data_IF_807426440887
#
_entry.id   IF_807426440887
#
_cell.length_a   1.000
_cell.length_b   1.000
_cell.length_c   1.000
_cell.angle_alpha   90.00
_cell.angle_beta   90.00
_cell.angle_gamma   90.00
#
_symmetry.space_group_name_H-M   'P 1'
#
loop_
_entity.id
_entity.type
_entity.pdbx_description
1 polymer ?
#
# COMPACT_ATOMS: atom_id res chain seq x y z
N UNK A 1 -31.11 4.67 25.35
CA UNK A 1 -30.90 3.89 24.60
C UNK A 1 -31.04 3.99 22.81
N UNK A 2 -30.65 4.96 22.00
CA UNK A 2 -30.73 5.84 20.84
C UNK A 2 -31.10 4.71 19.95
N UNK A 3 -32.42 5.35 19.27
CA UNK A 3 -32.69 4.40 17.47
C UNK A 3 -31.63 4.66 16.69
N UNK A 4 -30.41 4.66 17.01
CA UNK A 4 -29.35 4.97 16.29
C UNK A 4 -28.83 3.60 16.32
N UNK A 5 -28.46 2.85 17.75
CA UNK A 5 -27.99 1.51 17.76
C UNK A 5 -28.70 0.40 17.38
N UNK A 6 -29.93 0.58 17.40
CA UNK A 6 -30.92 -0.26 16.94
C UNK A 6 -31.31 -0.45 15.56
N UNK A 7 -31.19 0.48 14.76
CA UNK A 7 -30.66 0.69 13.22
C UNK A 7 -29.41 0.35 12.39
N UNK A 8 -28.36 0.53 13.66
CA UNK A 8 -26.49 -0.66 13.26
C UNK A 8 -26.82 -2.15 13.44
N UNK A 9 -27.79 -2.06 14.33
CA UNK A 9 -28.10 -4.03 14.50
C UNK A 9 -29.11 -4.27 13.29
N UNK A 10 -30.16 -3.86 12.97
CA UNK A 10 -31.44 -3.87 12.39
C UNK A 10 -30.64 -4.31 10.79
N UNK A 11 -29.65 -3.78 10.28
CA UNK A 11 -28.77 -4.02 8.89
C UNK A 11 -28.56 -5.37 8.71
N UNK A 12 -27.46 -6.04 9.73
CA UNK A 12 -27.24 -6.99 9.98
C UNK A 12 -28.37 -8.44 10.29
N UNK A 13 -29.28 -8.04 11.22
CA UNK A 13 -30.38 -8.65 11.38
C UNK A 13 -31.24 -9.32 9.78
N UNK A 14 -31.78 -8.01 8.98
CA UNK A 14 -32.05 -7.81 7.84
C UNK A 14 -31.80 -8.83 6.95
N UNK A 15 -30.20 -8.80 6.90
CA UNK A 15 -29.80 -9.71 5.94
C UNK A 15 -29.62 -11.56 6.41
N UNK A 16 -29.18 -11.05 7.60
CA UNK A 16 -29.49 -12.75 8.47
C UNK A 16 -31.05 -13.34 8.18
N UNK A 17 -31.85 -12.58 8.61
CA UNK A 17 -33.18 -13.13 8.36
C UNK A 17 -33.39 -12.97 6.81
N UNK A 18 -33.10 -12.29 5.63
CA UNK A 18 -32.95 -12.99 4.58
C UNK A 18 -32.73 -14.12 3.95
N UNK A 19 -31.06 -14.33 4.69
CA UNK A 19 -30.11 -15.80 4.35
C UNK A 19 -30.90 -16.72 5.07
N UNK A 20 -31.43 -16.51 6.40
CA UNK A 20 -32.44 -17.60 7.55
C UNK A 20 -33.82 -18.07 6.11
N UNK A 21 -34.67 -16.83 5.73
CA UNK A 21 -35.85 -17.26 4.84
C UNK A 21 -35.32 -17.68 3.62
N UNK A 22 -34.40 -17.30 2.95
CA UNK A 22 -33.86 -17.90 1.28
C UNK A 22 -33.98 -19.03 2.13
N UNK A 23 -32.71 -19.90 2.93
CA UNK A 23 -32.43 -20.97 3.12
C UNK A 23 -33.63 -21.84 3.76
N UNK A 24 -34.53 -21.58 4.69
CA UNK A 24 -35.58 -21.86 4.94
C UNK A 24 -36.73 -22.21 3.98
N UNK A 25 -36.34 -21.47 2.64
CA UNK A 25 -37.52 -21.84 1.42
C UNK A 25 -36.81 -22.51 0.29
N UNK A 26 -35.18 -22.76 0.78
CA UNK A 26 -34.63 -23.67 -0.10
C UNK A 26 -35.00 -25.09 0.47
N UNK A 27 -35.13 -25.48 2.01
CA UNK A 27 -35.11 -26.79 2.97
C UNK A 27 -36.71 -26.69 2.71
N UNK A 28 -37.58 -25.76 2.69
CA UNK A 28 -39.08 -26.46 2.62
C UNK A 28 -39.48 -27.19 1.63
N UNK A 29 -38.79 -26.83 0.17
CA UNK A 29 -39.09 -27.79 -1.24
C UNK A 29 -40.64 -27.46 -1.84
N UNK A 30 -40.90 -26.09 -1.40
CA UNK A 30 -42.25 -25.74 -2.17
C UNK A 30 -42.08 -25.18 -3.46
N UNK A 31 -42.27 -26.03 -4.53
CA UNK A 31 -41.72 -26.00 -5.71
C UNK A 31 -42.41 -24.92 -6.91
N UNK A 32 -43.38 -23.87 -6.05
CA UNK A 32 -44.10 -23.08 -6.76
C UNK A 32 -43.79 -21.62 -6.58
N UNK A 33 -42.61 -21.82 -5.76
CA UNK A 33 -41.43 -20.23 -5.12
C UNK A 33 -40.17 -20.27 -5.98
N UNK A 34 -40.04 -21.56 -6.34
CA UNK A 34 -38.37 -21.66 -6.73
C UNK A 34 -37.76 -20.96 -7.89
N UNK A 35 -38.45 -20.24 -8.73
CA UNK A 35 -38.32 -19.71 -9.56
C UNK A 35 -37.53 -18.05 -9.29
N UNK A 36 -38.90 -17.29 -8.64
CA UNK A 36 -38.38 -15.97 -8.13
C UNK A 36 -37.40 -15.96 -6.83
N UNK A 37 -37.70 -17.52 -5.95
CA UNK A 37 -36.58 -17.17 -5.43
C UNK A 37 -35.21 -17.58 -5.64
N UNK A 38 -34.62 -18.32 -6.76
CA UNK A 38 -33.51 -18.52 -7.16
C UNK A 38 -33.42 -17.20 -7.90
N UNK A 39 -33.94 -16.72 -8.48
CA UNK A 39 -33.80 -15.15 -9.07
C UNK A 39 -33.32 -13.83 -7.97
N UNK A 40 -33.89 -13.86 -7.01
CA UNK A 40 -33.62 -13.13 -5.90
C UNK A 40 -32.11 -13.62 -5.18
N UNK A 41 -32.07 -15.08 -4.76
CA UNK A 41 -30.87 -14.83 -4.18
C UNK A 41 -29.83 -15.34 -5.12
N UNK A 42 -29.97 -15.38 -6.62
CA UNK A 42 -29.01 -14.85 -7.86
C UNK A 42 -27.89 -13.56 -7.53
N UNK A 43 -29.44 -12.40 -7.33
CA UNK A 43 -29.69 -10.87 -7.76
C UNK A 43 -29.08 -10.49 -6.32
N UNK A 44 -29.38 -11.54 -5.01
CA UNK A 44 -28.32 -10.86 -3.56
C UNK A 44 -26.92 -11.46 -3.67
N UNK A 45 -26.74 -12.71 -4.06
CA UNK A 45 -25.17 -12.88 -4.36
C UNK A 45 -24.15 -11.98 -5.28
N UNK A 46 -25.54 -11.83 -6.25
CA UNK A 46 -24.46 -10.88 -7.45
C UNK A 46 -24.23 -9.49 -6.79
N UNK A 47 -24.85 -9.13 -5.70
CA UNK A 47 -24.71 -7.93 -5.03
C UNK A 47 -23.92 -8.28 -4.41
N UNK A 48 -23.99 -9.18 -3.01
CA UNK A 48 -22.74 -9.25 -2.56
C UNK A 48 -21.24 -9.98 -3.01
N UNK A 49 -21.42 -10.21 -4.52
CA UNK A 49 -20.24 -10.14 -5.03
C UNK A 49 -19.68 -8.56 -5.61
N UNK A 50 -20.28 -8.21 -6.17
CA UNK A 50 -20.51 -6.91 -7.02
C UNK A 50 -20.17 -5.47 -6.00
N UNK A 51 -20.90 -5.58 -5.15
CA UNK A 51 -20.48 -4.28 -3.77
C UNK A 51 -19.18 -4.20 -3.52
N UNK A 52 -18.62 -5.14 -3.07
CA UNK A 52 -17.23 -5.16 -2.50
C UNK A 52 -16.21 -4.66 -3.61
N UNK A 53 -16.49 -4.92 -4.89
CA UNK A 53 -15.57 -4.32 -6.04
C UNK A 53 -15.85 -3.45 -6.54
N UNK A 54 -17.08 -2.74 -6.48
CA UNK A 54 -17.56 -1.75 -7.08
C UNK A 54 -16.84 -0.91 -5.36
N UNK A 55 -17.08 -1.01 -4.37
CA UNK A 55 -16.48 0.15 -3.37
C UNK A 55 -14.93 0.07 -3.36
N UNK A 56 -14.67 -1.26 -3.45
CA UNK A 56 -13.26 -1.31 -3.83
C UNK A 56 -12.55 -0.01 -4.79
N UNK A 57 -13.03 -0.16 -6.16
CA UNK A 57 -13.07 0.55 -7.16
C UNK A 57 -12.88 2.24 -6.95
N UNK A 58 -14.06 2.58 -6.33
CA UNK A 58 -14.56 3.85 -5.55
C UNK A 58 -13.46 4.08 -5.02
N UNK A 59 -12.78 3.48 -4.05
CA UNK A 59 -12.13 3.75 -2.60
C UNK A 59 -10.36 4.42 -3.72
N UNK A 60 -10.40 3.22 -4.89
CA UNK A 60 -8.79 3.17 -5.31
C UNK A 60 -9.09 4.71 -5.99
N UNK A 61 -10.16 4.57 -6.61
CA UNK A 61 -10.14 6.21 -7.58
C UNK A 61 -10.45 7.47 -6.46
N UNK A 62 -10.98 7.14 -5.28
CA UNK A 62 -10.89 8.59 -4.64
C UNK A 62 -9.53 8.88 -4.02
N UNK A 63 -9.19 7.82 -3.53
CA UNK A 63 -6.89 7.71 -3.18
C UNK A 63 -6.49 8.10 -4.47
N UNK A 64 -6.42 8.13 -5.87
CA UNK A 64 -5.65 8.43 -6.83
C UNK A 64 -6.06 9.99 -6.88
N UNK A 65 -7.57 10.50 -7.12
CA UNK A 65 -7.73 11.55 -7.04
C UNK A 65 -7.16 12.55 -6.20
N UNK A 66 -7.15 12.06 -4.67
CA UNK A 66 -6.49 12.85 -3.58
C UNK A 66 -5.33 12.95 -3.65
N UNK A 67 -4.72 11.82 -3.85
CA UNK A 67 -2.96 11.97 -4.27
C UNK A 67 -2.70 12.73 -5.62
N UNK A 68 -2.82 12.82 -6.85
CA UNK A 68 -3.05 13.97 -7.25
C UNK A 68 -3.07 15.59 -6.93
N UNK A 69 -4.18 15.38 -6.31
CA UNK A 69 -4.38 16.88 -5.44
C UNK A 69 -3.39 17.49 -4.31
N UNK A 70 -2.89 16.30 -3.81
CA UNK A 70 -1.40 16.26 -3.19
C UNK A 70 -0.18 16.74 -3.85
N UNK A 71 -0.06 15.83 -5.10
CA UNK A 71 0.83 15.95 -5.95
C UNK A 71 1.28 17.41 -5.97
N UNK A 72 0.67 18.10 -6.56
CA UNK A 72 0.36 19.60 -7.12
C UNK A 72 0.63 20.47 -6.03
N UNK A 73 1.60 20.70 -5.27
CA UNK A 73 2.41 20.91 -4.22
C UNK A 73 2.43 22.43 -4.30
N UNK A 74 0.89 23.64 -3.38
CA UNK A 74 0.88 24.55 -3.16
C UNK A 74 -0.46 25.32 -3.57
N UNK A 75 -1.52 24.51 -3.99
CA UNK A 75 -2.93 25.34 -4.02
C UNK A 75 -4.35 25.31 -3.49
N UNK A 76 -4.05 23.68 -3.46
CA UNK A 76 -5.48 23.07 -2.36
C UNK A 76 -5.35 22.07 -1.64
N UNK A 77 -5.03 22.10 0.03
CA UNK A 77 -5.34 21.06 0.84
C UNK A 77 -6.66 20.36 0.05
N UNK A 78 -6.44 18.79 -0.07
CA UNK A 78 -7.17 17.90 0.19
C UNK A 78 -8.68 18.32 1.18
N UNK A 79 -9.80 18.46 0.18
CA UNK A 79 -10.95 18.79 0.78
C UNK A 79 -11.25 18.01 1.94
N UNK A 80 -11.75 18.28 3.26
CA UNK A 80 -12.25 17.40 4.58
C UNK A 80 -13.53 16.24 3.91
N UNK A 81 -14.65 16.85 3.07
CA UNK A 81 -15.34 15.77 2.50
C UNK A 81 -14.37 14.96 1.41
N UNK A 82 -13.82 15.10 0.87
CA UNK A 82 -13.02 13.89 -0.31
C UNK A 82 -11.95 12.79 0.91
N UNK A 83 -11.68 14.11 2.10
CA UNK A 83 -11.04 13.08 2.93
C UNK A 83 -12.15 11.67 3.87
N UNK A 84 -13.47 12.91 4.59
CA UNK A 84 -14.70 11.84 4.83
C UNK A 84 -14.79 10.66 4.06
N UNK A 85 -14.88 10.92 2.43
CA UNK A 85 -15.48 10.05 1.31
C UNK A 85 -14.12 8.74 2.23
N UNK A 86 -12.77 9.25 1.58
CA UNK A 86 -12.01 8.21 1.72
C UNK A 86 -12.23 7.21 2.81
N UNK A 87 -12.37 7.72 3.78
CA UNK A 87 -12.73 7.46 5.34
C UNK A 87 -14.00 6.18 5.06
N UNK A 88 -14.76 6.92 4.68
CA UNK A 88 -16.39 6.07 4.76
C UNK A 88 -16.28 5.23 4.13
N UNK A 89 -15.40 4.85 3.03
CA UNK A 89 -15.39 3.52 2.31
C UNK A 89 -14.24 2.68 2.31
N UNK A 90 -13.12 3.43 3.36
CA UNK A 90 -12.42 2.47 4.06
C UNK A 90 -13.04 1.76 4.95
N UNK A 91 -14.25 2.34 5.50
CA UNK A 91 -14.71 1.97 6.58
C UNK A 91 -15.84 0.49 6.44
N UNK A 92 -16.19 1.28 4.90
CA UNK A 92 -17.26 -0.25 4.20
C UNK A 92 -16.04 -1.07 3.73
N UNK A 93 -15.22 -1.14 3.30
CA UNK A 93 -13.99 -2.08 2.96
C UNK A 93 -13.95 -2.96 4.08
N UNK A 94 -13.46 -2.68 5.12
CA UNK A 94 -13.57 -3.23 6.63
C UNK A 94 -14.24 -4.35 6.72
N UNK A 95 -15.53 -3.37 6.60
CA UNK A 95 -16.79 -4.47 7.06
C UNK A 95 -16.88 -5.49 6.43
N UNK A 96 -16.81 -5.39 4.60
CA UNK A 96 -17.36 -6.36 4.01
C UNK A 96 -15.59 -7.28 4.07
N UNK A 97 -14.48 -7.25 4.31
CA UNK A 97 -13.54 -7.76 4.34
C UNK A 97 -13.65 -8.43 5.66
N UNK A 98 -14.22 -8.43 6.82
CA UNK A 98 -14.53 -8.90 7.85
C UNK A 98 -15.23 -10.80 7.18
N UNK A 99 -15.85 -10.54 6.49
CA UNK A 99 -16.91 -11.64 5.75
C UNK A 99 -16.31 -12.10 4.32
N UNK A 100 -15.52 -11.77 3.72
CA UNK A 100 -14.50 -12.39 2.83
C UNK A 100 -12.85 -12.29 2.75
N UNK A 101 -12.44 -13.22 2.92
CA UNK A 101 -10.79 -13.20 3.19
C UNK A 101 -10.14 -12.13 2.13
N UNK A 102 -10.60 -11.25 2.60
CA UNK A 102 -9.21 -10.53 1.70
C UNK A 102 -9.40 -10.69 0.07
N UNK A 103 -10.02 -10.58 -0.49
CA UNK A 103 -9.84 -11.46 -1.82
C UNK A 103 -9.19 -10.44 -2.95
N UNK A 104 -9.16 -9.12 -2.59
CA UNK A 104 -8.78 -8.23 -3.19
C UNK A 104 -7.52 -6.91 -3.02
N UNK A 105 -7.04 -7.99 -1.51
CA UNK A 105 -5.92 -7.18 -0.81
C UNK A 105 -6.32 -5.78 -0.19
N UNK A 106 -7.15 -5.37 -0.11
CA UNK A 106 -7.77 -3.65 -0.04
C UNK A 106 -7.64 -3.47 1.14
N UNK A 107 -8.21 -4.56 2.30
CA UNK A 107 -7.40 -3.78 3.74
C UNK A 107 -6.09 -3.88 4.00
N UNK A 108 -5.07 -4.04 3.54
CA UNK A 108 -3.59 -3.73 3.43
C UNK A 108 -3.74 -2.39 3.18
N UNK A 109 -4.19 -1.83 1.83
CA UNK A 109 -4.05 -0.89 1.42
C UNK A 109 -4.75 0.06 2.34
N UNK A 110 -6.13 0.25 2.49
CA UNK A 110 -6.76 0.74 3.43
C UNK A 110 -5.46 1.06 4.76
N UNK A 111 -5.50 -0.22 5.59
CA UNK A 111 -4.42 -0.06 6.53
C UNK A 111 -3.31 0.88 6.02
N UNK A 112 -2.77 0.76 5.79
CA UNK A 112 -1.70 1.68 5.07
C UNK A 112 -1.70 3.29 4.73
N UNK A 113 -3.02 3.26 4.27
CA UNK A 113 -3.60 4.53 3.90
C UNK A 113 -4.57 5.05 5.43
N UNK A 114 -4.18 4.43 6.55
CA UNK A 114 -4.75 4.89 7.87
C UNK A 114 -3.06 5.12 8.94
N UNK A 115 -2.64 4.74 8.48
CA UNK A 115 -0.94 4.73 8.93
C UNK A 115 -0.14 5.73 8.49
N UNK A 116 0.60 6.67 9.49
CA UNK A 116 1.67 7.09 8.72
C UNK A 116 2.61 7.12 8.76
N UNK A 117 3.69 7.55 7.78
CA UNK A 117 5.32 7.25 8.52
C UNK A 117 5.75 8.20 9.20
N UNK A 118 5.45 8.04 10.80
CA UNK A 118 6.30 9.28 11.73
C UNK A 118 7.56 8.49 12.52
N UNK A 119 8.11 9.61 13.12
CA UNK A 119 9.16 8.75 13.80
C UNK A 119 8.33 8.42 15.36
N UNK A 120 7.03 8.53 15.46
CA UNK A 120 6.93 8.15 16.88
C UNK A 120 5.89 6.60 16.33
N UNK A 121 5.15 6.65 15.62
CA UNK A 121 5.27 5.26 15.22
C UNK A 121 6.31 4.10 14.92
N UNK A 122 7.15 4.91 14.22
CA UNK A 122 8.52 3.29 14.62
C UNK A 122 9.25 3.58 15.84
N UNK A 123 8.97 4.53 16.76
CA UNK A 123 9.51 4.13 18.20
C UNK A 123 8.47 3.04 18.85
N UNK A 124 7.49 3.06 18.36
CA UNK A 124 6.59 1.68 19.03
C UNK A 124 7.18 0.62 18.68
N UNK A 125 7.89 0.27 17.97
CA UNK A 125 8.00 -1.03 17.43
C UNK A 125 9.51 -1.17 17.45
N UNK A 126 9.59 -2.50 18.51
CA UNK A 126 10.61 -3.22 19.41
C UNK A 126 11.91 -3.97 18.22
N UNK A 127 11.19 -4.52 17.46
CA UNK A 127 12.11 -4.89 16.50
C UNK A 127 12.27 -4.38 15.00
N UNK A 128 13.29 -4.19 14.78
CA UNK A 128 14.12 -3.29 13.87
C UNK A 128 13.52 -4.08 12.18
N UNK A 129 13.30 -5.45 12.23
CA UNK A 129 12.75 -6.15 11.09
C UNK A 129 11.10 -5.65 11.02
N UNK A 130 10.94 -5.67 11.72
CA UNK A 130 9.39 -5.05 11.96
C UNK A 130 8.76 -3.68 11.39
N UNK A 131 9.89 -2.51 11.82
CA UNK A 131 9.86 -1.36 11.42
C UNK A 131 10.39 -1.75 10.00
N UNK A 132 11.15 -2.29 9.66
CA UNK A 132 11.63 -1.96 8.24
C UNK A 132 10.40 -2.25 7.61
N UNK A 133 9.57 -3.80 7.69
CA UNK A 133 8.30 -4.32 6.99
C UNK A 133 7.23 -3.33 7.27
N UNK A 134 7.09 -2.47 8.30
CA UNK A 134 6.28 -1.04 8.28
C UNK A 134 6.32 -0.21 7.49
N UNK A 135 7.38 0.32 7.39
CA UNK A 135 8.11 0.92 6.43
C UNK A 135 7.76 0.96 4.93
N UNK A 136 7.88 -0.70 4.36
CA UNK A 136 7.89 -1.07 2.97
C UNK A 136 6.45 -1.39 3.00
N UNK A 137 5.45 -1.34 3.94
CA UNK A 137 4.23 -1.36 3.99
C UNK A 137 3.24 0.23 3.73
N UNK A 138 3.98 0.89 4.59
CA UNK A 138 3.13 2.32 4.60
C UNK A 138 4.09 3.22 3.29
N UNK A 139 5.00 2.96 3.01
CA UNK A 139 6.00 4.01 2.33
C UNK A 139 4.66 3.99 1.00
N UNK A 140 3.96 3.28 0.29
CA UNK A 140 3.00 3.60 -0.73
C UNK A 140 1.85 4.53 0.14
N UNK A 141 1.72 4.45 1.10
CA UNK A 141 0.45 5.20 1.59
C UNK A 141 0.93 6.76 1.37
N UNK A 142 2.29 7.19 1.23
CA UNK A 142 2.17 8.63 1.51
C UNK A 142 2.41 9.17 0.52
N UNK A 143 2.15 10.65 0.31
CA UNK A 143 2.33 11.51 -0.41
C UNK A 143 3.27 11.64 -1.36
N UNK A 144 3.34 11.89 -2.60
CA UNK A 144 4.31 12.32 -3.49
C UNK A 144 5.38 12.82 -3.50
N UNK A 145 5.12 13.53 -3.22
CA UNK A 145 6.76 14.75 -2.67
C UNK A 145 6.86 14.30 -1.14
N UNK A 146 6.72 13.02 -0.53
CA UNK A 146 7.08 12.62 0.75
C UNK A 146 8.65 12.70 0.93
N UNK A 147 9.32 11.94 -0.19
CA UNK A 147 10.76 12.06 -0.07
C UNK A 147 11.23 13.42 -0.12
N UNK A 148 11.01 14.34 -0.45
CA UNK A 148 10.91 15.86 -0.01
C UNK A 148 10.58 16.85 1.04
N UNK A 149 9.28 16.10 1.55
CA UNK A 149 8.72 16.64 2.64
C UNK A 149 9.45 17.01 4.15
N UNK A 150 8.89 17.52 4.80
CA UNK A 150 9.35 17.81 6.60
C UNK A 150 9.57 16.50 7.15
N UNK A 151 8.35 15.84 6.89
CA UNK A 151 7.64 14.42 7.44
C UNK A 151 9.13 13.57 7.47
N UNK A 152 9.33 13.34 5.97
CA UNK A 152 10.51 12.56 5.47
C UNK A 152 11.82 12.95 6.29
N UNK A 153 11.99 14.09 6.66
CA UNK A 153 13.22 14.85 7.45
C UNK A 153 12.72 14.54 8.64
N UNK A 154 12.10 14.57 9.40
CA UNK A 154 11.68 14.55 10.54
C UNK A 154 11.87 12.98 11.00
N UNK A 155 12.22 11.80 9.92
CA UNK A 155 12.45 10.59 10.64
C UNK A 155 13.49 10.34 11.28
N UNK A 156 13.96 9.15 12.25
CA UNK A 156 15.35 8.92 12.40
C UNK A 156 15.81 8.77 11.13
N UNK A 157 17.80 8.90 11.19
CA UNK A 157 18.43 8.86 10.29
C UNK A 157 18.00 7.58 9.36
N UNK A 158 18.39 6.40 10.47
CA UNK A 158 18.07 5.04 9.86
C UNK A 158 16.87 5.07 9.14
N UNK A 159 15.67 4.98 9.52
CA UNK A 159 14.56 5.22 9.18
C UNK A 159 14.72 5.73 7.54
N UNK A 160 15.31 7.08 7.51
CA UNK A 160 15.41 7.71 6.13
C UNK A 160 16.31 6.88 5.11
N UNK A 161 17.28 5.97 5.72
CA UNK A 161 17.74 5.50 4.74
C UNK A 161 17.45 4.02 4.11
N UNK A 162 16.36 3.60 5.39
CA UNK A 162 15.63 2.40 4.56
C UNK A 162 14.54 3.26 3.78
N UNK A 163 13.92 3.81 3.86
CA UNK A 163 12.79 4.37 2.83
C UNK A 163 13.08 4.45 1.76
N UNK A 164 14.77 5.20 1.45
CA UNK A 164 15.51 5.28 0.11
C UNK A 164 15.84 3.83 -0.36
N UNK A 165 16.33 3.08 0.39
CA UNK A 165 16.51 2.25 -0.01
C UNK A 165 15.65 1.02 -0.31
N UNK A 166 14.56 1.20 0.56
CA UNK A 166 13.20 0.09 -0.33
C UNK A 166 12.78 1.21 -1.53
N UNK A 167 12.74 2.22 -1.79
CA UNK A 167 12.20 2.96 -2.60
C UNK A 167 13.26 2.80 -3.77
N UNK A 168 14.32 2.78 -3.94
CA UNK A 168 14.82 2.30 -5.08
C UNK A 168 15.17 0.81 -5.02
N UNK A 169 14.43 -0.19 -4.61
CA UNK A 169 14.08 -1.96 -4.35
C UNK A 169 12.50 -1.66 -5.37
N UNK A 170 11.67 -0.37 -5.11
CA UNK A 170 10.58 -0.60 -5.69
C UNK A 170 10.88 0.16 -7.28
N UNK A 171 11.89 1.39 -6.96
CA UNK A 171 12.11 1.81 -8.67
C UNK A 171 12.42 0.59 -9.75
N UNK A 172 13.46 -0.13 -8.92
CA UNK A 172 14.14 -1.01 -9.97
C UNK A 172 12.82 -2.20 -10.18
N UNK A 173 11.97 -2.45 -9.22
CA UNK A 173 10.87 -3.36 -9.42
C UNK A 173 10.29 -3.63 -10.67
N UNK A 174 9.72 -1.67 -10.72
CA UNK A 174 8.93 -1.09 -11.64
C UNK A 174 9.18 -0.50 -13.00
N UNK A 175 10.44 -0.24 -13.23
CA UNK A 175 11.03 0.37 -13.99
C UNK A 175 12.88 0.27 -14.72
N UNK A 176 13.27 -0.43 -13.74
CA UNK A 176 14.61 -1.34 -13.77
C UNK A 176 15.74 -0.22 -13.56
N UNK A 177 16.85 -0.61 -14.15
CA UNK A 177 18.13 -0.15 -13.55
C UNK A 177 18.25 1.48 -14.37
N UNK A 178 18.43 1.88 -15.13
CA UNK A 178 18.55 3.50 -15.78
C UNK A 178 17.38 4.11 -14.84
N UNK A 179 16.26 4.14 -14.90
CA UNK A 179 15.73 5.16 -14.44
C UNK A 179 15.61 5.23 -12.79
N UNK A 180 15.74 3.72 -11.88
CA UNK A 180 15.77 3.72 -10.60
C UNK A 180 17.52 4.34 -10.19
N UNK A 181 18.15 4.88 -10.74
CA UNK A 181 19.74 5.07 -10.31
C UNK A 181 20.15 6.64 -11.71
N UNK A 182 18.79 7.18 -11.99
CA UNK A 182 18.80 8.15 -13.07
C UNK A 182 17.84 9.46 -11.66
N UNK A 183 18.67 10.38 -12.16
CA UNK A 183 18.12 12.19 -11.14
C UNK A 183 16.96 12.42 -11.76
N UNK A 184 15.61 11.49 -12.62
CA UNK A 184 14.59 11.62 -12.94
C UNK A 184 13.27 11.70 -12.26
N UNK A 185 12.51 12.72 -11.96
CA UNK A 185 11.91 12.32 -11.10
C UNK A 185 10.68 11.26 -10.60
N UNK A 186 10.57 11.04 -10.13
CA UNK A 186 9.51 10.12 -9.75
C UNK A 186 8.96 9.30 -8.51
N UNK A 187 7.94 8.96 -8.01
CA UNK A 187 7.09 8.62 -6.87
C UNK A 187 7.34 8.36 -5.70
N UNK A 188 8.98 7.17 -6.53
CA UNK A 188 9.76 6.81 -5.41
C UNK A 188 11.49 6.70 -5.49
N UNK A 189 11.53 8.35 -6.48
CA UNK A 189 12.66 9.08 -6.61
C UNK A 189 13.83 9.28 -5.60
N UNK A 190 14.58 9.02 -5.48
CA UNK A 190 15.65 9.69 -5.08
C UNK A 190 17.24 10.10 -5.49
N UNK A 191 17.44 11.25 -5.42
CA UNK A 191 18.81 11.56 -6.60
C UNK A 191 19.94 10.62 -6.12
N UNK A 192 20.94 10.41 -7.13
CA UNK A 192 21.88 9.02 -6.76
C UNK A 192 22.64 9.29 -5.44
N UNK A 193 23.13 10.52 -5.33
CA UNK A 193 23.94 10.81 -4.63
C UNK A 193 23.30 10.28 -3.05
N UNK A 194 21.85 10.66 -2.18
CA UNK A 194 20.83 10.28 -1.31
C UNK A 194 20.90 8.79 -1.56
N UNK A 195 20.85 7.91 -2.66
CA UNK A 195 21.37 5.99 -2.53
C UNK A 195 22.30 6.12 -2.18
N UNK A 196 23.54 6.38 -2.78
CA UNK A 196 24.81 6.16 -1.96
C UNK A 196 25.18 6.46 -1.24
N UNK A 197 24.87 7.59 -0.64
CA UNK A 197 24.65 7.29 1.01
C UNK A 197 23.92 6.42 1.43
N UNK A 198 23.09 6.17 1.35
CA UNK A 198 22.02 4.92 2.50
C UNK A 198 22.96 3.47 2.53
N UNK A 199 23.28 3.71 1.02
CA UNK A 199 24.06 2.20 0.53
C UNK A 199 25.26 1.89 1.22
N UNK A 200 25.93 3.41 1.53
CA UNK A 200 27.31 3.18 2.31
C UNK A 200 27.49 3.13 3.73
N UNK A 201 25.72 3.35 3.91
CA UNK A 201 25.87 3.48 6.04
C UNK A 201 25.08 2.42 6.24
N UNK A 202 24.49 1.31 5.21
CA UNK A 202 24.77 -0.21 5.47
C UNK A 202 26.09 -1.01 5.73
N UNK A 203 26.96 -0.20 5.44
CA UNK A 203 28.72 -0.92 5.69
C UNK A 203 28.25 -2.08 4.59
N UNK A 204 27.40 -2.36 3.92
CA UNK A 204 27.95 -3.57 2.94
C UNK A 204 28.35 -2.88 1.83
N UNK A 205 29.84 -3.19 1.46
CA UNK A 205 31.11 -3.15 0.11
C UNK A 205 30.02 -3.31 -0.58
N UNK A 206 29.51 -4.85 -0.95
CA UNK A 206 29.08 -5.31 -1.98
C UNK A 206 28.29 -4.09 -2.62
N UNK A 207 26.68 -3.53 -1.45
CA UNK A 207 26.01 -3.28 -2.01
C UNK A 207 26.13 -1.85 -2.67
N UNK A 208 27.74 -1.33 -2.04
CA UNK A 208 27.95 0.03 -2.62
C UNK A 208 28.65 0.42 -4.03
N UNK A 209 29.50 -1.11 -3.93
CA UNK A 209 29.73 -1.06 -5.59
C UNK A 209 28.83 -1.84 -6.69
N UNK A 210 28.08 -2.30 -6.21
CA UNK A 210 26.57 -3.02 -7.18
C UNK A 210 25.96 -1.62 -7.56
N UNK A 211 25.73 -0.51 -6.75
CA UNK A 211 25.15 0.71 -6.68
C UNK A 211 25.94 1.44 -7.55
N UNK A 212 27.01 1.85 -7.60
CA UNK A 212 28.11 2.56 -8.31
C UNK A 212 28.64 2.32 -9.64
N UNK A 213 28.46 0.52 -10.15
CA UNK A 213 28.45 0.00 -11.11
C UNK A 213 27.23 -0.29 -12.19
N UNK A 214 26.10 -0.30 -11.48
CA UNK A 214 24.85 -0.05 -11.85
C UNK A 214 24.91 1.45 -12.55
N UNK A 215 25.01 2.46 -11.82
CA UNK A 215 24.64 4.06 -11.66
C UNK A 215 25.77 4.07 -13.66
N UNK A 216 27.12 3.56 -13.60
CA UNK A 216 28.05 3.67 -14.29
C UNK A 216 27.20 3.16 -16.08
N UNK A 217 26.83 1.34 -15.81
CA UNK A 217 25.78 0.58 -16.26
C UNK A 217 24.46 1.93 -16.97
N UNK A 218 23.75 2.63 -15.95
CA UNK A 218 22.63 3.24 -16.29
C UNK A 218 22.77 4.30 -17.24
N UNK A 219 24.08 5.02 -17.55
CA UNK A 219 24.06 6.37 -17.83
C UNK A 219 25.06 5.81 -19.23
N UNK A 220 25.59 4.98 -19.37
CA UNK A 220 26.55 4.06 -20.98
C UNK A 220 24.99 3.03 -21.62
N UNK A 221 24.80 4.03 -22.35
CA UNK A 221 23.65 3.41 -23.30
C UNK A 221 24.43 2.10 -24.09
N UNK A 222 25.70 1.52 -24.34
CA UNK A 222 26.27 0.85 -24.80
C UNK A 222 26.50 -0.33 -23.97
N UNK A 223 25.77 0.03 -22.63
CA UNK A 223 26.22 -1.53 -21.94
C UNK A 223 24.73 -1.82 -21.37
N UNK A 224 23.69 -1.44 -22.46
CA UNK A 224 22.44 -2.15 -22.10
C UNK A 224 22.10 -3.46 -21.56
N UNK A 225 23.32 -4.10 -22.05
CA UNK A 225 22.84 -5.83 -21.69
C UNK A 225 23.14 -6.20 -20.39
N UNK A 226 23.79 -4.73 -19.45
CA UNK A 226 24.22 -5.16 -18.18
C UNK A 226 23.40 -4.76 -17.36
N UNK A 227 22.33 -4.10 -17.64
CA UNK A 227 21.00 -3.25 -17.53
C UNK A 227 20.50 -4.25 -16.22
N UNK A 228 20.33 -5.33 -16.74
CA UNK A 228 19.35 -6.68 -16.10
C UNK A 228 20.09 -7.47 -15.45
N UNK A 229 21.57 -7.43 -15.45
CA UNK A 229 22.44 -8.17 -14.68
C UNK A 229 22.53 -7.42 -13.11
N UNK A 230 22.68 -5.77 -13.39
CA UNK A 230 22.78 -5.01 -12.04
C UNK A 230 21.55 -4.98 -11.64
N UNK A 231 20.30 -4.93 -12.53
CA UNK A 231 19.25 -4.81 -11.49
C UNK A 231 18.72 -5.92 -10.70
N UNK A 232 19.12 -7.27 -11.07
CA UNK A 232 19.24 -8.33 -10.53
C UNK A 232 19.91 -8.11 -9.29
N UNK A 233 21.18 -7.86 -9.30
CA UNK A 233 22.45 -7.94 -8.51
C UNK A 233 21.91 -6.77 -7.16
N UNK A 234 21.29 -5.71 -7.30
CA UNK A 234 20.85 -5.05 -6.55
C UNK A 234 19.56 -5.16 -5.72
N UNK A 235 18.89 -5.97 -6.88
CA UNK A 235 17.43 -6.44 -6.02
C UNK A 235 17.41 -7.76 -5.10
N UNK A 236 18.79 -8.95 -5.38
CA UNK A 236 19.43 -9.85 -4.45
C UNK A 236 19.65 -9.20 -3.40
N UNK A 237 20.65 -7.94 -3.38
CA UNK A 237 21.04 -7.39 -2.48
C UNK A 237 20.36 -6.61 -1.52
N UNK A 238 19.55 -6.34 -2.29
CA UNK A 238 18.37 -5.31 -1.08
C UNK A 238 17.43 -6.06 -0.40
N UNK A 239 16.77 -7.59 -1.00
CA UNK A 239 16.14 -8.70 -0.09
C UNK A 239 17.49 -9.44 0.54
N UNK A 240 18.62 -9.24 1.09
CA UNK A 240 19.30 -9.87 1.63
C UNK A 240 19.06 -9.40 2.87
N UNK A 241 19.18 -10.06 4.10
CA UNK A 241 18.45 -9.62 5.54
C UNK A 241 20.06 -9.07 5.96
N UNK A 242 21.64 -9.63 5.71
CA UNK A 242 22.78 -9.58 5.87
C UNK A 242 23.16 -8.00 5.35
N UNK A 243 22.75 -7.71 4.61
CA UNK A 243 22.53 -6.09 3.95
C UNK A 243 22.14 -4.99 4.77
N UNK A 244 20.95 -5.03 5.66
CA UNK A 244 20.32 -4.14 6.33
C UNK A 244 20.97 -4.47 7.70
N UNK A 245 21.35 -5.96 8.31
CA UNK A 245 21.96 -5.96 9.69
C UNK A 245 22.15 -4.59 10.47
N UNK A 246 23.66 -3.74 9.80
CA UNK A 246 24.09 -2.84 10.24
C UNK A 246 23.53 -1.64 10.41
N UNK A 247 22.54 -1.36 9.48
CA UNK A 247 21.79 -0.08 9.65
C UNK A 247 20.39 -0.19 10.21
N UNK A 248 19.58 -0.89 11.06
CA UNK A 248 18.78 -1.91 11.57
C UNK A 248 19.48 -1.65 13.10
N UNK A 249 20.96 -1.98 13.09
CA UNK A 249 21.41 -2.13 14.65
C UNK A 249 21.70 -0.50 14.86
N UNK A 250 21.50 0.30 14.21
CA UNK A 250 21.67 1.95 14.89
C UNK A 250 20.06 2.30 14.84
N UNK A 251 18.97 1.80 15.19
CA UNK A 251 17.98 2.06 16.01
C UNK A 251 18.19 2.46 17.02
#
# INVERSE_FOLDING_TARGET
>A
MSIRSAARNAGGWLLTAVGVVAIIVLVSGDHRFSGAAQVTVAIVAGIALLVPAAVGAAYMLVRRRNRSAEATAGQRPVSAKSRALQTSLASMLDRVNESTDDALGLRRVVLADRLELTSANLGELDDPWEALSYIWFVRPSQPADFPQSPRFAGLPLWAQDAVVLLDLRRELQLRGLAPALSDAQGFYHHAYGRIAQAAARTRSAELLDVVREGQRAAIDPARGAEHEVHARQLLALLDDRATWAELLRAT
#
